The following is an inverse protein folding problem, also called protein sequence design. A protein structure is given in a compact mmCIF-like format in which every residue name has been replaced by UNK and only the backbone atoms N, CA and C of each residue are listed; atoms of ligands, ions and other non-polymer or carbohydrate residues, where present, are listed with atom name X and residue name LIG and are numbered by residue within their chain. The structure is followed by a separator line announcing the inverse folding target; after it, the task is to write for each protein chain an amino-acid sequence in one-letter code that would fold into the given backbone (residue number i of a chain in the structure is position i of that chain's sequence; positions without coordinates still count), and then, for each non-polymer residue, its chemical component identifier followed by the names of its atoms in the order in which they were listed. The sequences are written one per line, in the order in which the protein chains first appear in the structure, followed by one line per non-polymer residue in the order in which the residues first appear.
data_IF_674975210897
#
_entry.id   IF_674975210897
#
_cell.length_a   1.000
_cell.length_b   1.000
_cell.length_c   1.000
_cell.angle_alpha   90.00
_cell.angle_beta   90.00
_cell.angle_gamma   90.00
#
_symmetry.space_group_name_H-M   'P 1'
#
loop_
_entity.id
_entity.type
_entity.pdbx_description
1 polymer ?
#
# COMPACT_ATOMS: atom_id res chain seq x y z
N UNK A 1 -11.80 7.85 40.51
CA UNK A 1 -12.62 8.18 38.79
C UNK A 1 -12.41 8.58 37.88
N UNK A 2 -12.09 7.46 36.48
CA UNK A 2 -11.01 7.78 35.59
C UNK A 2 -12.45 7.84 34.45
N UNK A 3 -12.34 8.90 33.77
CA UNK A 3 -13.34 9.13 32.62
C UNK A 3 -13.36 8.03 31.38
N UNK A 4 -14.07 7.53 31.64
CA UNK A 4 -13.89 6.30 30.19
C UNK A 4 -13.67 6.80 28.89
N UNK A 5 -12.53 7.00 28.42
CA UNK A 5 -12.21 6.69 27.00
C UNK A 5 -13.41 6.15 26.57
N UNK A 6 -14.22 7.66 25.19
CA UNK A 6 -15.38 6.84 24.54
C UNK A 6 -14.44 6.04 23.25
N UNK A 7 -15.21 4.59 23.22
CA UNK A 7 -14.94 4.26 21.95
C UNK A 7 -15.02 5.45 20.88
N UNK A 8 -14.09 5.49 20.50
CA UNK A 8 -14.03 6.36 18.96
C UNK A 8 -14.77 5.99 18.10
N UNK A 9 -15.75 6.74 17.41
CA UNK A 9 -16.95 5.41 16.17
C UNK A 9 -15.93 5.95 14.98
N UNK A 10 -15.35 6.20 14.95
CA UNK A 10 -14.29 6.21 13.20
C UNK A 10 -13.72 4.79 13.67
N UNK A 11 -14.10 4.11 11.88
CA UNK A 11 -13.51 2.99 12.06
C UNK A 11 -11.91 2.94 11.90
N UNK A 12 -11.29 2.29 12.74
CA UNK A 12 -9.93 2.35 12.69
C UNK A 12 -8.89 2.02 11.47
N UNK A 13 -8.25 3.42 11.32
CA UNK A 13 -7.17 3.54 9.67
C UNK A 13 -6.60 2.15 9.54
N UNK A 14 -7.08 2.07 8.56
CA UNK A 14 -6.26 0.76 7.65
C UNK A 14 -4.78 1.22 7.06
N UNK A 15 -3.85 0.43 7.32
CA UNK A 15 -3.21 0.88 6.66
C UNK A 15 -2.56 -0.54 5.58
N UNK A 16 -2.15 0.06 4.78
CA UNK A 16 -1.64 -1.34 3.39
C UNK A 16 0.09 -1.18 3.21
N UNK A 17 0.59 -2.10 3.87
CA UNK A 17 2.55 -2.00 3.40
C UNK A 17 2.80 -2.79 2.19
N UNK A 18 3.03 -2.38 0.81
CA UNK A 18 2.90 -3.11 -0.55
C UNK A 18 4.66 -3.51 -0.46
N UNK A 19 4.98 -4.26 -0.37
CA UNK A 19 6.30 -5.00 -1.46
C UNK A 19 5.92 -4.19 -3.00
N UNK A 20 6.85 -3.56 -3.38
CA UNK A 20 6.84 -3.24 -4.71
C UNK A 20 7.60 -4.23 -5.08
N UNK A 21 8.96 -4.95 -4.72
CA UNK A 21 9.38 -5.57 -5.91
C UNK A 21 8.24 -6.91 -6.02
N UNK A 22 7.69 -7.66 -5.25
CA UNK A 22 6.35 -8.39 -5.12
C UNK A 22 5.77 -8.14 -6.05
N UNK A 23 5.10 -6.91 -6.11
CA UNK A 23 4.30 -6.59 -7.26
C UNK A 23 4.44 -6.46 -8.75
N UNK A 24 5.76 -5.70 -9.06
CA UNK A 24 6.18 -6.05 -10.03
C UNK A 24 6.44 -6.62 -10.25
N UNK A 25 7.15 -7.99 -10.02
CA UNK A 25 6.95 -9.10 -10.42
C UNK A 25 5.54 -10.24 -10.78
N UNK A 26 4.70 -9.83 -9.94
CA UNK A 26 3.73 -10.63 -10.13
C UNK A 26 2.56 -10.09 -11.49
N UNK A 27 2.56 -8.80 -11.68
CA UNK A 27 1.83 -8.28 -12.47
C UNK A 27 2.30 -8.34 -14.32
N UNK A 28 1.72 -8.70 -14.76
CA UNK A 28 2.37 -9.50 -16.10
C UNK A 28 2.60 -8.00 -17.05
N UNK A 29 2.05 -6.73 -16.91
CA UNK A 29 2.55 -5.81 -17.48
C UNK A 29 3.55 -4.88 -16.96
N UNK A 30 3.44 -4.85 -15.33
CA UNK A 30 4.51 -4.24 -15.10
C UNK A 30 5.62 -4.77 -14.83
N UNK A 31 5.39 -6.78 -14.90
CA UNK A 31 7.13 -7.60 -14.96
C UNK A 31 7.58 -6.94 -16.35
N UNK A 32 6.65 -7.19 -17.00
CA UNK A 32 6.97 -6.55 -18.84
C UNK A 32 7.89 -5.41 -19.22
N UNK A 33 7.42 -4.43 -18.48
CA UNK A 33 7.61 -3.36 -18.28
C UNK A 33 9.23 -2.34 -17.63
N UNK A 34 9.38 -3.54 -16.77
CA UNK A 34 10.18 -3.65 -15.29
C UNK A 34 11.43 -3.86 -16.04
N UNK A 35 11.58 -4.85 -16.66
CA UNK A 35 12.23 -5.54 -17.96
C UNK A 35 13.27 -4.94 -18.66
N UNK A 36 12.47 -3.65 -19.20
CA UNK A 36 12.84 -3.15 -20.40
C UNK A 36 13.22 -1.54 -19.80
N UNK A 37 12.51 -1.09 -18.80
CA UNK A 37 12.78 0.14 -18.37
C UNK A 37 12.04 0.14 -16.76
N UNK A 38 12.93 -0.20 -15.62
CA UNK A 38 12.86 -0.06 -14.15
C UNK A 38 12.33 0.76 -13.48
N UNK A 39 12.15 2.14 -14.19
CA UNK A 39 12.30 3.17 -13.31
C UNK A 39 10.67 3.79 -13.78
N UNK A 40 10.12 3.71 -14.70
CA UNK A 40 8.80 3.74 -15.55
C UNK A 40 8.39 2.33 -15.11
N UNK A 41 8.34 1.31 -14.59
CA UNK A 41 7.44 0.60 -13.91
C UNK A 41 7.21 0.90 -12.24
N UNK A 42 8.07 1.30 -12.13
CA UNK A 42 8.31 1.95 -10.31
C UNK A 42 7.20 3.41 -10.05
N UNK A 43 7.33 4.25 -11.73
CA UNK A 43 6.58 5.27 -11.51
C UNK A 43 4.99 4.83 -11.64
N UNK A 44 5.21 4.08 -12.57
CA UNK A 44 3.36 3.39 -13.16
C UNK A 44 2.52 2.52 -11.57
N UNK A 45 3.31 1.73 -11.06
CA UNK A 45 3.10 1.21 -9.96
C UNK A 45 2.66 2.41 -8.55
N UNK A 46 3.55 3.43 -8.17
CA UNK A 46 3.06 4.60 -7.66
C UNK A 46 2.18 5.10 -7.82
N UNK A 47 1.82 5.71 -9.47
CA UNK A 47 0.89 6.11 -9.63
C UNK A 47 -0.51 5.08 -9.35
N UNK A 48 -0.61 4.29 -9.67
CA UNK A 48 -1.57 3.17 -9.27
C UNK A 48 -1.89 3.03 -7.72
N UNK A 49 -1.29 3.21 -7.34
CA UNK A 49 -1.04 2.89 -5.51
C UNK A 49 -1.51 4.31 -4.64
N UNK A 50 -1.19 5.39 -5.73
CA UNK A 50 -1.32 6.59 -5.16
C UNK A 50 -2.86 7.08 -5.27
N UNK A 51 -3.72 6.32 -6.68
CA UNK A 51 -5.08 6.40 -6.50
C UNK A 51 -5.83 5.71 -5.50
N UNK A 52 -5.45 4.21 -5.43
CA UNK A 52 -5.77 3.75 -3.98
C UNK A 52 -5.88 4.65 -2.64
N UNK A 53 -4.82 5.33 -2.22
CA UNK A 53 -4.49 6.19 -1.26
C UNK A 53 -5.46 7.25 -1.22
N UNK A 54 -5.72 8.13 -2.08
CA UNK A 54 -6.23 9.22 -2.31
C UNK A 54 -7.81 9.01 -2.07
N UNK A 55 -8.10 7.58 -2.61
CA UNK A 55 -9.52 6.81 -2.01
C UNK A 55 -9.97 7.04 -0.43
N UNK A 56 -9.18 7.20 0.42
CA UNK A 56 -9.20 6.99 1.27
C UNK A 56 -9.55 5.70 1.95
N UNK A 57 -9.41 4.37 1.42
CA UNK A 57 -10.02 3.16 1.56
C UNK A 57 -8.67 2.91 2.53
N UNK A 58 -7.59 2.84 1.72
CA UNK A 58 -6.18 2.51 2.50
C UNK A 58 -4.88 3.65 2.64
N UNK A 59 -4.30 3.83 3.47
CA UNK A 59 -3.23 4.80 3.80
C UNK A 59 -2.06 3.32 3.42
N UNK A 60 -1.36 4.10 2.42
CA UNK A 60 -1.15 2.94 1.48
C UNK A 60 0.75 3.67 1.50
N UNK A 61 1.69 2.51 2.07
CA UNK A 61 3.20 2.91 1.98
C UNK A 61 3.69 1.74 1.15
N UNK A 62 4.43 2.16 -0.07
CA UNK A 62 5.40 1.28 -1.03
C UNK A 62 6.70 1.20 -0.06
N UNK A 63 6.83 0.20 -0.24
CA UNK A 63 8.37 -0.31 0.08
C UNK A 63 8.75 -0.62 -1.28
N UNK A 64 10.68 -0.62 -1.65
CA UNK A 64 10.99 -1.33 -2.34
C UNK A 64 12.27 -1.61 -1.35
N UNK A 65 13.25 -2.94 -2.45
CA UNK A 65 14.80 -3.15 -2.07
C UNK A 65 15.29 -1.83 -2.66
N UNK A 66 16.25 -1.78 -1.99
CA UNK A 66 17.22 -0.57 -2.51
C UNK A 66 18.13 -0.08 -3.37
N UNK A 67 17.90 0.69 -4.24
CA UNK A 67 18.84 1.49 -4.94
C UNK A 67 20.07 2.05 -5.30
N UNK A 68 21.05 2.12 -5.79
CA UNK A 68 22.32 3.01 -5.26
C UNK A 68 21.66 4.26 -5.73
N UNK A 69 21.79 4.96 -4.46
CA UNK A 69 21.39 6.66 -3.80
C UNK A 69 20.17 6.55 -3.39
N UNK A 70 19.67 6.16 -2.16
CA UNK A 70 18.68 5.80 -1.07
C UNK A 70 18.03 7.29 -1.18
N UNK A 71 16.91 7.89 -1.63
CA UNK A 71 16.12 8.90 -1.37
C UNK A 71 15.25 8.45 -0.85
N UNK A 72 14.39 8.65 0.00
CA UNK A 72 13.07 8.99 0.81
C UNK A 72 12.23 9.85 -0.33
N UNK A 73 11.66 9.59 -0.53
CA UNK A 73 10.65 10.41 -1.55
C UNK A 73 8.94 10.39 -1.47
N UNK A 74 8.00 11.17 -0.50
CA UNK A 74 8.05 12.24 0.05
C UNK A 74 6.73 12.32 1.30
N UNK A 75 7.04 12.93 2.02
CA UNK A 75 6.09 13.10 3.10
C UNK A 75 4.95 14.14 2.73
N UNK A 76 3.83 13.84 3.89
CA UNK A 76 3.04 14.67 4.49
C UNK A 76 1.52 14.79 3.71
N UNK A 77 0.82 14.82 2.38
CA UNK A 77 0.11 14.61 2.29
C UNK A 77 -0.04 13.77 1.19
N UNK A 78 0.52 12.89 0.74
CA UNK A 78 0.90 11.59 -0.23
C UNK A 78 1.28 10.66 -0.14
N UNK A 79 1.07 9.72 -0.54
CA UNK A 79 1.33 8.12 -0.62
C UNK A 79 2.94 7.85 -0.24
N UNK A 80 3.39 7.07 0.97
CA UNK A 80 4.71 6.95 0.83
C UNK A 80 5.31 6.28 0.52
N UNK A 81 6.54 6.41 -0.24
CA UNK A 81 7.58 5.34 -0.90
C UNK A 81 9.04 5.49 -0.16
N UNK A 82 9.18 4.09 0.05
CA UNK A 82 10.80 3.71 1.25
C UNK A 82 11.42 3.14 0.14
N UNK A 83 12.55 2.97 0.19
CA UNK A 83 14.06 2.67 -0.01
C UNK A 83 14.53 1.91 0.57
N UNK A 84 14.79 0.71 1.05
CA UNK A 84 15.83 0.07 1.88
C UNK A 84 17.17 0.47 1.69
N UNK A 85 17.64 0.91 2.62
CA UNK A 85 19.17 1.49 3.02
C UNK A 85 19.66 0.03 2.68
N UNK A 86 21.43 0.29 2.41
CA UNK A 86 22.64 -0.58 2.60
C UNK A 86 22.31 -1.50 3.89
N UNK A 87 22.20 -2.78 3.53
CA UNK A 87 22.22 -3.39 4.88
C UNK A 87 20.35 -3.99 5.37
N UNK A 88 19.47 -2.99 4.85
CA UNK A 88 18.71 -3.48 5.21
C UNK A 88 17.45 -4.63 4.11
N UNK A 89 16.49 -5.35 4.59
CA UNK A 89 15.30 -5.50 3.49
C UNK A 89 14.02 -4.87 3.27
N UNK A 90 13.63 -4.53 2.34
CA UNK A 90 12.06 -4.30 1.86
C UNK A 90 11.59 -4.93 3.28
N UNK A 91 11.38 -6.18 3.19
CA UNK A 91 10.79 -7.09 4.15
C UNK A 91 11.40 -6.75 5.87
N UNK A 92 12.28 -6.72 6.17
CA UNK A 92 12.99 -6.18 7.61
C UNK A 92 12.21 -4.94 7.75
N UNK A 93 11.83 -4.11 6.49
CA UNK A 93 11.31 -2.22 7.10
C UNK A 93 10.02 -2.61 7.22
N UNK A 94 9.14 -3.33 5.75
CA UNK A 94 7.93 -4.04 6.71
C UNK A 94 7.53 -4.74 7.86
N UNK A 95 8.32 -5.74 8.26
CA UNK A 95 8.01 -6.13 9.64
C UNK A 95 8.15 -5.23 10.90
N UNK A 96 9.47 -4.45 10.98
CA UNK A 96 9.54 -3.29 11.71
C UNK A 96 7.83 -2.49 11.87
N UNK A 97 7.85 -1.82 10.77
CA UNK A 97 6.45 -1.33 11.00
C UNK A 97 5.07 -1.90 11.74
N UNK A 98 5.30 -3.16 10.96
CA UNK A 98 3.95 -3.96 11.64
C UNK A 98 4.57 -4.01 12.52
N UNK A 99 5.13 -4.38 13.46
CA UNK A 99 5.90 -4.89 14.82
C UNK A 99 5.77 -3.68 15.62
N UNK A 100 6.18 -2.61 15.41
CA UNK A 100 6.01 -0.70 16.23
C UNK A 100 4.10 -0.72 15.59
N UNK A 101 3.52 -0.75 15.01
CA UNK A 101 2.01 -0.24 15.23
C UNK A 101 1.70 -1.43 15.37
N UNK A 102 1.91 -2.94 15.74
CA UNK A 102 1.20 -4.10 16.19
C UNK A 102 0.01 -3.25 17.22
N UNK A 103 -1.32 -3.63 17.51
CA UNK A 103 -2.24 -3.09 18.32
C UNK A 103 -3.03 -2.12 18.10
N UNK A 104 -2.45 -1.15 17.50
CA UNK A 104 -2.77 0.20 16.76
C UNK A 104 -3.77 0.67 15.40
N UNK A 105 -3.95 -0.86 14.68
CA UNK A 105 -5.11 -0.43 13.96
C UNK A 105 -4.89 -1.96 12.87
N UNK A 106 -5.75 -1.61 11.72
CA UNK A 106 -5.81 -2.87 10.84
C UNK A 106 -4.18 -2.40 9.84
N UNK A 107 -3.45 -3.43 10.05
CA UNK A 107 -1.87 -3.17 9.12
C UNK A 107 -2.26 -4.51 7.52
N UNK A 108 -2.37 -4.83 6.40
CA UNK A 108 -2.41 -5.38 5.55
C UNK A 108 -1.15 -4.55 5.20
N UNK A 109 -0.51 -6.48 4.74
CA UNK A 109 0.98 -6.54 4.03
C UNK A 109 0.70 -7.42 2.57
N UNK A 110 1.17 -6.15 1.35
CA UNK A 110 0.89 -7.00 0.08
C UNK A 110 2.34 -7.76 -0.04
N UNK A 111 2.78 -8.92 -0.99
CA UNK A 111 3.85 -9.85 -0.87
C UNK A 111 3.27 -10.87 -1.64
N UNK A 112 4.20 -11.20 -2.24
CA UNK A 112 4.32 -12.67 -2.73
C UNK A 112 5.10 -13.50 -1.97
N UNK A 113 6.19 -13.79 -1.42
CA UNK A 113 7.07 -14.32 -0.86
C UNK A 113 5.96 -14.95 0.63
N UNK A 114 6.28 -16.41 0.83
CA UNK A 114 5.66 -17.19 1.59
C UNK A 114 6.32 -16.81 3.14
N UNK A 115 7.56 -16.68 2.97
CA UNK A 115 8.49 -16.48 4.17
C UNK A 115 7.92 -15.06 4.92
N UNK A 116 7.82 -14.08 4.00
CA UNK A 116 7.49 -12.46 4.26
C UNK A 116 5.86 -12.66 5.10
N UNK A 117 5.00 -13.67 4.15
CA UNK A 117 4.16 -13.25 4.37
C UNK A 117 3.31 -13.85 5.69
N UNK A 118 4.29 -15.30 6.30
CA UNK A 118 4.43 -16.07 8.06
C UNK A 118 4.82 -15.41 8.98
N UNK A 119 5.82 -14.70 8.52
CA UNK A 119 6.12 -13.74 9.23
C UNK A 119 5.47 -12.59 9.55
N UNK A 120 4.57 -11.66 8.80
CA UNK A 120 3.66 -10.45 9.32
C UNK A 120 2.45 -11.51 9.86
N UNK A 121 2.10 -12.39 9.49
CA UNK A 121 0.99 -12.90 10.40
C UNK A 121 1.26 -13.01 11.39
N UNK A 122 2.69 -13.45 12.16
CA UNK A 122 2.91 -13.96 13.27
C UNK A 122 2.83 -12.57 13.97
N UNK A 123 3.21 -11.47 13.42
CA UNK A 123 2.90 -10.05 13.64
C UNK A 123 1.66 -9.33 14.24
N UNK A 124 0.79 -10.07 13.65
CA UNK A 124 -0.91 -10.10 13.71
C UNK A 124 -1.20 -8.61 12.43
N UNK A 125 -0.40 -8.79 11.62
CA UNK A 125 -0.69 -8.39 10.24
C UNK A 125 -1.56 -9.20 9.54
N UNK A 126 -2.41 -8.52 8.45
CA UNK A 126 -3.25 -9.30 7.56
C UNK A 126 -2.17 -9.61 6.07
N UNK A 127 -1.68 -10.61 5.40
CA UNK A 127 -1.38 -10.99 4.49
C UNK A 127 -2.22 -10.64 3.14
N UNK A 128 -1.60 -10.56 2.20
CA UNK A 128 -2.16 -10.10 0.92
C UNK A 128 -1.47 -10.58 -0.20
N UNK A 129 -2.44 -10.95 -1.43
CA UNK A 129 -1.78 -11.12 -2.69
C UNK A 129 -1.20 -10.29 -3.67
N UNK A 130 -0.35 -10.09 -4.89
CA UNK A 130 -0.25 -9.03 -5.25
C UNK A 130 -1.38 -8.89 -6.49
N UNK A 131 -2.40 -9.93 -6.69
CA UNK A 131 -3.64 -9.97 -7.55
C UNK A 131 -4.84 -9.99 -6.27
N UNK A 132 -5.07 -9.80 -5.12
CA UNK A 132 -5.89 -9.22 -4.49
C UNK A 132 -5.65 -7.42 -4.54
N UNK A 133 -4.23 -7.16 -4.39
CA UNK A 133 -4.28 -5.35 -4.89
C UNK A 133 -4.81 -4.85 -6.22
N UNK A 134 -4.44 -5.91 -7.27
CA UNK A 134 -4.80 -5.25 -8.62
C UNK A 134 -6.51 -5.34 -8.42
N UNK A 135 -7.16 -6.50 -7.75
CA UNK A 135 -8.59 -5.88 -7.55
C UNK A 135 -8.96 -5.38 -6.82
N UNK A 136 -8.49 -4.59 -5.85
CA UNK A 136 -8.50 -3.62 -4.81
C UNK A 136 -8.63 -2.61 -6.06
N UNK A 137 -7.59 -2.31 -6.28
CA UNK A 137 -7.14 -1.09 -7.10
C UNK A 137 -8.37 -0.74 -8.09
N UNK A 138 -9.19 -1.85 -9.05
CA UNK A 138 -9.94 -1.89 -9.86
C UNK A 138 -11.46 -1.43 -9.36
N UNK A 139 -11.11 -2.34 -7.61
CA UNK A 139 -12.97 -2.28 -7.23
C UNK A 139 -13.09 -0.36 -6.73
N UNK A 140 -11.80 0.06 -6.24
CA UNK A 140 -12.04 1.65 -6.03
C UNK A 140 -12.07 2.22 -7.16
N UNK A 141 -11.33 2.13 -8.36
CA UNK A 141 -11.48 2.92 -9.48
C UNK A 141 -13.17 3.15 -10.36
N UNK A 142 -13.52 1.96 -10.06
CA UNK A 142 -15.17 1.73 -10.51
C UNK A 142 -16.17 2.52 -9.61
N UNK A 143 -15.80 2.57 -8.72
CA UNK A 143 -16.59 2.72 -7.04
C UNK A 143 -16.45 4.66 -7.12
N UNK A 144 -14.97 5.27 -7.65
CA UNK A 144 -14.63 6.70 -8.17
C UNK A 144 -15.34 7.03 -9.22
N UNK A 145 -15.64 6.24 -10.45
CA UNK A 145 -16.43 6.77 -11.75
C UNK A 145 -17.51 6.90 -11.36
N UNK A 146 -18.55 5.51 -10.61
CA UNK A 146 -19.66 5.66 -10.43
C UNK A 146 -20.21 6.86 -9.71
N UNK A 147 -19.06 7.36 -8.74
CA UNK A 147 -19.37 8.53 -7.51
C UNK A 147 -19.61 9.69 -9.07
N UNK A 148 -18.44 10.31 -9.41
CA UNK A 148 -18.05 10.98 -10.46
C UNK A 148 -19.88 11.09 -11.58
N UNK A 149 -20.16 10.32 -11.82
CA UNK A 149 -21.66 10.10 -12.86
C UNK A 149 -22.76 10.32 -12.49
N UNK A 150 -22.81 9.79 -11.10
CA UNK A 150 -24.03 10.37 -10.18
C UNK A 150 -24.03 11.59 -9.60
N UNK A 151 -22.81 12.53 -9.51
CA UNK A 151 -22.51 13.72 -8.93
C UNK A 151 -22.62 14.91 -10.20
N UNK A 152 -22.00 14.56 -11.61
CA UNK A 152 -22.86 14.54 -13.00
C UNK A 152 -24.43 15.00 -13.23
N UNK A 153 -24.78 13.67 -13.14
CA UNK A 153 -26.42 13.95 -12.88
C UNK A 153 -27.43 14.75 -12.75
N UNK A 154 -26.53 14.92 -11.08
CA UNK A 154 -27.62 15.42 -10.21
C UNK A 154 -27.57 17.44 -10.37
N UNK A 155 -26.24 17.50 -11.30
CA UNK A 155 -25.83 18.93 -11.75
C UNK A 155 -26.51 19.42 -13.00
N UNK A 156 -27.38 18.06 -13.75
CA UNK A 156 -27.83 18.25 -15.39
C UNK A 156 -29.05 18.03 -15.00
N UNK A 157 -29.82 17.86 -13.64
CA UNK A 157 -31.27 17.68 -13.27
C UNK A 157 -31.54 19.17 -12.47
#
# INVERSE_FOLDING_TARGET
MNPAARPSSEPAPRYLLVDGHSVLHSWPELRQLHSRQPSSARERLIRQLSQLHDSGQWKVTLVFDGQRGGKEERPRDSMAVLYASAGQTADSIIERIVQVHSGRGEIGVVTADHAEMTAIESLGAFGFSPEWLQNEIQATDLEMKDTILRERKKKLT
#
